data_IF_891628407353
#
_entry.id   IF_891628407353
#
_cell.length_a   1.000
_cell.length_b   1.000
_cell.length_c   1.000
_cell.angle_alpha   90.00
_cell.angle_beta   90.00
_cell.angle_gamma   90.00
#
_symmetry.space_group_name_H-M   'P 1'
#
loop_
_entity.id
_entity.type
_entity.pdbx_description
1 polymer ?
#
# COMPACT_ATOMS: atom_id res chain seq x y z
N UNK A 1 -42.50 50.86 -3.46
CA UNK A 1 -41.57 50.66 -2.05
C UNK A 1 -41.13 49.19 -2.85
N UNK A 2 -39.93 49.10 -2.13
CA UNK A 2 -39.27 47.59 -2.46
C UNK A 2 -38.22 47.76 -3.76
N UNK A 3 -36.72 48.04 -2.92
CA UNK A 3 -35.54 48.06 -3.63
C UNK A 3 -35.26 46.11 -3.31
N UNK A 4 -34.31 45.59 -4.57
CA UNK A 4 -33.33 44.72 -4.26
C UNK A 4 -32.14 44.68 -5.60
N UNK A 5 -31.04 45.34 -5.37
CA UNK A 5 -29.92 44.99 -6.07
C UNK A 5 -29.39 43.53 -6.18
N UNK A 6 -29.31 42.50 -6.63
CA UNK A 6 -28.52 41.28 -6.76
C UNK A 6 -26.42 41.90 -6.79
N UNK A 7 -26.30 42.03 -5.91
CA UNK A 7 -24.36 42.39 -6.64
C UNK A 7 -23.84 41.08 -6.70
N UNK A 8 -23.11 41.26 -7.69
CA UNK A 8 -22.50 40.02 -7.91
C UNK A 8 -21.04 39.97 -6.68
N UNK A 9 -20.66 38.38 -6.36
CA UNK A 9 -19.74 37.99 -6.07
C UNK A 9 -18.39 37.24 -6.68
N UNK A 10 -17.37 38.80 -6.96
CA UNK A 10 -16.12 37.64 -7.25
C UNK A 10 -15.33 37.19 -6.40
N UNK A 11 -15.89 35.62 -6.53
CA UNK A 11 -14.72 34.98 -5.85
C UNK A 11 -13.28 34.86 -6.08
N UNK A 12 -12.44 35.82 -5.22
CA UNK A 12 -11.02 36.30 -5.50
C UNK A 12 -10.47 34.94 -4.71
N UNK A 13 -9.69 33.88 -5.29
CA UNK A 13 -9.32 32.80 -5.38
C UNK A 13 -7.49 33.46 -5.18
N UNK A 14 -7.55 33.51 -3.45
CA UNK A 14 -5.68 33.78 -3.52
C UNK A 14 -5.15 32.52 -2.87
N UNK A 15 -4.68 31.59 -3.64
CA UNK A 15 -4.02 30.48 -3.37
C UNK A 15 -2.69 30.81 -3.26
N UNK A 16 -1.90 31.27 -1.89
CA UNK A 16 -0.46 31.25 -1.85
C UNK A 16 -0.45 30.28 -0.73
N UNK A 17 0.04 29.25 -1.21
CA UNK A 17 1.33 27.96 -0.54
C UNK A 17 1.68 27.37 -1.28
N UNK A 18 3.17 27.14 -1.63
CA UNK A 18 3.75 26.58 -2.80
C UNK A 18 4.09 25.35 -1.95
N UNK A 19 3.34 24.44 -1.40
CA UNK A 19 4.16 23.02 -1.22
C UNK A 19 5.28 22.49 -2.18
N UNK A 20 6.40 22.52 -1.33
CA UNK A 20 7.04 21.98 -2.30
C UNK A 20 7.86 20.51 -1.82
N UNK A 21 7.10 19.43 -2.72
CA UNK A 21 7.44 17.81 -2.72
C UNK A 21 8.80 17.63 -3.32
N UNK A 22 9.42 17.96 -2.08
CA UNK A 22 11.01 17.05 -2.52
C UNK A 22 10.91 15.51 -2.43
N UNK A 23 10.52 14.66 -3.31
CA UNK A 23 10.72 13.31 -3.89
C UNK A 23 12.29 13.01 -3.58
N UNK A 24 12.44 11.97 -2.49
CA UNK A 24 13.36 11.14 -2.73
C UNK A 24 13.64 10.45 -4.26
N UNK A 25 15.32 10.20 -4.37
CA UNK A 25 15.48 9.47 -5.84
C UNK A 25 14.61 8.37 -5.78
N UNK A 26 13.96 8.58 -7.30
CA UNK A 26 13.27 7.36 -7.73
C UNK A 26 11.46 6.87 -7.30
N UNK A 27 11.20 8.45 -6.16
CA UNK A 27 9.88 8.07 -5.88
C UNK A 27 8.88 8.74 -6.78
N UNK A 28 8.03 8.05 -7.41
CA UNK A 28 7.17 8.71 -7.98
C UNK A 28 6.10 9.14 -6.98
N UNK A 29 4.80 10.53 -7.57
CA UNK A 29 3.21 10.66 -6.68
C UNK A 29 2.48 10.31 -8.19
N UNK A 30 1.95 9.63 -7.02
CA UNK A 30 1.04 9.50 -7.88
C UNK A 30 -0.31 10.38 -7.53
N UNK A 31 -0.96 11.44 -8.13
CA UNK A 31 -2.27 11.79 -7.79
C UNK A 31 -3.76 11.08 -8.24
N UNK A 32 -4.22 9.91 -7.74
CA UNK A 32 -5.22 9.75 -7.89
C UNK A 32 -6.47 10.22 -8.18
N UNK A 33 -6.26 10.89 -9.32
CA UNK A 33 -7.74 12.46 -9.84
C UNK A 33 -8.93 10.56 -9.80
N UNK A 34 -10.28 10.57 -9.25
CA UNK A 34 -11.14 10.36 -9.27
C UNK A 34 -12.05 10.48 -7.97
N UNK A 35 -12.78 11.10 -7.89
CA UNK A 35 -14.29 11.74 -7.69
C UNK A 35 -14.91 11.38 -5.97
N UNK A 36 -14.92 12.74 -5.24
CA UNK A 36 -15.71 13.81 -5.28
C UNK A 36 -15.86 14.67 -4.34
N UNK A 37 -16.01 15.67 -4.15
CA UNK A 37 -16.59 16.67 -2.94
C UNK A 37 -16.43 16.36 -1.61
N UNK A 38 -15.89 17.09 -0.59
CA UNK A 38 -15.81 17.60 0.66
C UNK A 38 -14.71 18.00 0.80
N UNK A 39 -15.18 19.33 1.49
CA UNK A 39 -14.03 20.18 2.66
C UNK A 39 -12.69 19.43 2.83
N UNK A 40 -11.45 20.84 3.03
CA UNK A 40 -10.63 21.06 3.82
C UNK A 40 -10.73 20.09 4.57
N UNK A 41 -8.73 19.93 4.22
CA UNK A 41 -7.75 20.25 5.17
C UNK A 41 -7.30 18.57 6.29
N UNK A 42 -7.26 17.61 4.85
CA UNK A 42 -6.37 16.52 5.67
C UNK A 42 -5.39 15.96 4.47
N UNK A 43 -4.17 16.74 4.50
CA UNK A 43 -3.09 15.96 3.54
C UNK A 43 -3.51 14.81 2.86
N UNK A 44 -3.44 15.12 1.63
CA UNK A 44 -3.60 13.85 0.28
C UNK A 44 -1.86 13.07 1.30
N UNK A 45 -2.14 11.76 1.90
CA UNK A 45 -1.06 11.27 1.82
C UNK A 45 -0.94 10.89 0.51
N UNK A 46 0.26 11.76 -0.64
CA UNK A 46 1.28 11.48 -1.59
C UNK A 46 1.36 9.91 -1.75
N UNK A 47 0.94 9.38 -2.16
CA UNK A 47 1.01 7.98 -2.81
C UNK A 47 2.66 7.84 -3.26
N UNK A 48 3.42 7.22 -2.31
CA UNK A 48 4.77 7.03 -2.63
C UNK A 48 4.93 5.98 -3.10
N UNK A 49 5.36 5.74 -4.56
CA UNK A 49 5.79 4.27 -4.95
C UNK A 49 7.79 4.90 -5.89
N UNK A 50 7.95 3.30 -5.76
CA UNK A 50 9.38 3.23 -6.27
C UNK A 50 9.59 2.13 -7.70
N UNK A 51 10.33 2.50 -8.19
CA UNK A 51 10.70 1.76 -9.60
C UNK A 51 11.25 0.11 -9.32
N UNK A 52 11.83 0.09 -7.86
CA UNK A 52 12.44 -0.97 -7.33
C UNK A 52 12.50 -1.13 -5.94
N UNK A 53 12.54 -2.38 -5.51
CA UNK A 53 12.81 -2.64 -3.54
C UNK A 53 14.13 -1.83 -3.43
N UNK A 54 15.16 -1.84 -3.90
CA UNK A 54 15.85 -1.18 -3.55
C UNK A 54 15.89 0.34 -3.50
N UNK A 55 15.41 1.11 -4.49
CA UNK A 55 15.07 2.68 -4.44
C UNK A 55 14.28 2.96 -2.93
N UNK A 56 13.06 1.80 -2.32
CA UNK A 56 12.35 2.16 -1.56
C UNK A 56 12.94 1.75 -0.38
N UNK A 57 13.72 1.20 -0.32
CA UNK A 57 14.74 1.11 1.43
C UNK A 57 15.99 2.17 0.89
N UNK A 58 16.33 2.60 0.27
CA UNK A 58 17.21 3.89 -0.04
C UNK A 58 16.57 5.10 0.47
N UNK A 59 14.96 5.47 0.04
CA UNK A 59 14.32 6.39 0.48
C UNK A 59 13.58 5.86 1.88
N UNK A 60 13.64 5.05 2.78
CA UNK A 60 12.70 4.50 3.62
C UNK A 60 13.80 3.83 4.44
N UNK A 61 15.10 4.23 4.59
CA UNK A 61 16.32 3.63 5.58
C UNK A 61 16.13 1.96 5.51
N UNK A 62 16.55 1.81 7.35
CA UNK A 62 16.44 0.25 7.83
C UNK A 62 14.81 0.06 7.99
N UNK A 63 14.60 -0.49 8.24
CA UNK A 63 13.10 -1.39 8.55
C UNK A 63 12.86 -1.22 10.15
N UNK A 64 14.15 -0.58 11.10
CA UNK A 64 14.35 -0.40 12.56
C UNK A 64 14.86 -1.63 13.58
N UNK A 65 14.85 -1.22 14.45
CA UNK A 65 16.00 -2.45 15.20
C UNK A 65 15.11 -4.06 15.04
N UNK A 66 15.08 -5.24 15.10
CA UNK A 66 14.55 -5.76 15.09
C UNK A 66 13.66 -6.48 14.14
N UNK A 67 13.38 -5.66 12.98
CA UNK A 67 12.37 -5.41 11.94
C UNK A 67 13.19 -5.92 10.95
N UNK A 68 11.99 -6.26 9.71
CA UNK A 68 12.67 -6.18 8.18
C UNK A 68 11.28 -5.53 7.20
N UNK A 69 11.78 -5.30 6.35
CA UNK A 69 10.53 -4.68 5.29
C UNK A 69 10.14 -6.14 4.61
N UNK A 70 8.21 -5.74 5.00
CA UNK A 70 7.78 -7.16 4.60
C UNK A 70 6.49 -6.23 3.56
N UNK A 71 6.49 -7.03 2.11
CA UNK A 71 5.62 -6.83 1.46
C UNK A 71 4.29 -7.68 1.80
N UNK A 72 2.88 -7.05 1.61
CA UNK A 72 1.60 -7.54 2.16
C UNK A 72 1.52 -8.29 1.14
N UNK A 73 1.21 -7.82 -0.31
CA UNK A 73 1.02 -7.96 -1.56
C UNK A 73 2.98 -8.23 -2.25
N UNK A 74 3.26 -9.72 -1.96
CA UNK A 74 4.36 -10.12 -1.96
C UNK A 74 4.66 -9.97 -3.40
N UNK A 75 6.21 -9.85 -3.23
CA UNK A 75 6.99 -9.94 -4.68
C UNK A 75 7.33 -11.09 -5.51
N UNK A 76 6.51 -11.45 -5.80
CA UNK A 76 6.64 -12.84 -6.78
C UNK A 76 6.95 -12.66 -7.89
N UNK A 77 7.86 -13.33 -8.64
CA UNK A 77 7.79 -13.24 -10.35
C UNK A 77 6.77 -12.88 -10.96
N UNK A 78 5.39 -13.78 -10.56
CA UNK A 78 4.55 -13.48 -11.47
C UNK A 78 3.43 -12.26 -10.94
N UNK A 79 3.67 -11.70 -9.47
CA UNK A 79 2.93 -10.67 -9.12
C UNK A 79 3.86 -9.57 -9.67
N UNK A 80 5.06 -9.50 -9.93
CA UNK A 80 6.01 -8.25 -10.51
C UNK A 80 5.69 -8.40 -11.69
N UNK A 81 5.29 -8.94 -12.75
CA UNK A 81 5.00 -9.30 -13.73
C UNK A 81 2.90 -8.91 -14.34
N UNK A 82 2.94 -8.95 -13.49
CA UNK A 82 1.21 -8.72 -13.17
C UNK A 82 0.71 -7.73 -12.83
N UNK A 83 1.29 -6.35 -12.02
CA UNK A 83 1.40 -5.65 -11.01
C UNK A 83 2.06 -4.45 -11.20
N UNK A 84 3.56 -4.91 -11.87
CA UNK A 84 4.63 -3.43 -12.23
C UNK A 84 5.13 -3.39 -10.40
N UNK A 85 6.38 -2.69 -10.86
CA UNK A 85 7.04 -2.08 -9.46
C UNK A 85 6.31 -1.04 -8.46
N UNK A 86 5.78 -0.11 -9.34
CA UNK A 86 4.86 0.97 -8.31
C UNK A 86 3.85 0.03 -7.66
N UNK A 87 3.12 -0.53 -7.99
CA UNK A 87 2.23 -1.22 -6.86
C UNK A 87 2.58 -2.03 -5.83
N UNK A 88 4.08 -2.65 -6.03
CA UNK A 88 4.71 -3.78 -5.28
C UNK A 88 5.40 -2.90 -4.20
N UNK A 89 6.30 -1.89 -4.60
CA UNK A 89 7.23 -0.80 -4.11
C UNK A 89 6.78 0.39 -3.98
N UNK A 90 5.24 0.61 -2.67
CA UNK A 90 4.91 1.63 -2.26
C UNK A 90 5.07 1.96 -0.42
N UNK A 91 4.65 2.24 -0.37
CA UNK A 91 4.45 2.87 1.24
C UNK A 91 3.04 2.24 2.25
N UNK A 92 2.68 1.85 0.96
CA UNK A 92 0.95 1.17 1.53
C UNK A 92 0.80 -0.65 1.30
N UNK A 93 1.90 -0.92 0.26
CA UNK A 93 2.49 -2.43 0.36
C UNK A 93 3.60 -2.72 1.09
N UNK A 94 4.85 -1.81 1.32
CA UNK A 94 5.84 -2.07 2.15
C UNK A 94 5.71 -1.91 3.74
N UNK A 95 5.58 -2.56 4.84
CA UNK A 95 5.68 -2.49 6.30
C UNK A 95 6.95 -2.77 6.79
N UNK A 96 7.40 -2.78 7.91
CA UNK A 96 8.00 -3.30 8.56
C UNK A 96 7.64 -4.29 9.65
N UNK A 97 8.37 -5.43 9.72
CA UNK A 97 7.25 -6.42 10.24
C UNK A 97 8.59 -6.75 11.79
N UNK A 98 8.11 -7.43 12.70
CA UNK A 98 9.31 -8.18 13.19
C UNK A 98 10.03 -9.54 12.82
N UNK A 99 11.05 -9.72 13.04
CA UNK A 99 11.83 -10.27 11.94
C UNK A 99 10.92 -11.98 12.17
N UNK A 100 10.50 -12.50 13.68
CA UNK A 100 9.91 -13.58 13.91
C UNK A 100 8.67 -13.85 13.66
N UNK A 101 7.94 -12.80 13.50
CA UNK A 101 7.21 -12.74 12.91
C UNK A 101 6.93 -12.77 11.17
N UNK A 102 7.74 -12.20 10.69
CA UNK A 102 7.89 -12.41 9.40
C UNK A 102 8.15 -13.54 8.93
N UNK A 103 9.23 -13.80 9.66
CA UNK A 103 9.75 -15.41 9.10
C UNK A 103 8.37 -16.31 9.60
N UNK A 104 7.63 -16.55 10.53
CA UNK A 104 5.98 -16.95 10.51
C UNK A 104 5.30 -16.97 9.51
N UNK A 105 5.22 -15.67 8.63
CA UNK A 105 4.03 -15.40 7.92
C UNK A 105 5.21 -15.72 6.21
N UNK A 106 6.52 -15.90 6.52
CA UNK A 106 7.58 -16.67 5.25
C UNK A 106 6.67 -18.06 5.20
N UNK A 107 6.77 -18.77 6.15
CA UNK A 107 6.99 -20.39 6.38
C UNK A 107 5.01 -20.39 6.53
N UNK A 108 4.33 -19.56 6.56
CA UNK A 108 2.98 -19.87 6.22
C UNK A 108 2.72 -20.39 4.51
N UNK A 109 3.42 -18.71 4.49
CA UNK A 109 2.50 -18.88 2.74
C UNK A 109 3.70 -20.39 1.93
N UNK A 110 4.42 -21.28 2.55
CA UNK A 110 5.01 -21.94 1.77
C UNK A 110 4.56 -23.28 2.58
N UNK A 111 2.78 -23.43 2.82
CA UNK A 111 2.55 -24.44 3.48
C UNK A 111 1.13 -24.67 2.43
N UNK A 112 0.55 -25.71 2.39
CA UNK A 112 -0.75 -26.06 1.60
C UNK A 112 -1.82 -26.12 3.16
N UNK A 113 -2.67 -25.36 2.71
CA UNK A 113 -3.92 -25.05 3.76
C UNK A 113 -5.18 -25.58 3.48
N UNK A 114 -5.37 -26.82 3.14
CA UNK A 114 -6.48 -27.10 1.90
C UNK A 114 -7.96 -26.30 2.70
N UNK A 115 -8.17 -26.73 3.84
CA UNK A 115 -9.21 -25.78 4.97
C UNK A 115 -9.10 -24.27 4.90
N UNK A 116 -8.26 -23.87 4.27
CA UNK A 116 -8.72 -22.18 4.45
C UNK A 116 -8.77 -21.85 3.09
N UNK A 117 -7.78 -22.48 2.03
CA UNK A 117 -7.58 -21.89 0.68
C UNK A 117 -8.09 -22.74 -0.31
N UNK A 118 -9.46 -23.64 0.00
CA UNK A 118 -9.98 -24.41 -0.65
C UNK A 118 -9.48 -25.46 -1.69
N UNK A 119 -8.31 -25.95 -1.47
CA UNK A 119 -7.30 -26.65 -2.03
C UNK A 119 -6.14 -27.09 -2.01
N UNK A 120 -5.82 -28.74 -1.89
CA UNK A 120 -4.90 -29.44 -1.36
C UNK A 120 -3.81 -29.36 -2.67
N UNK A 121 -3.91 -28.98 -3.55
CA UNK A 121 -2.33 -28.91 -4.65
C UNK A 121 -1.47 -27.78 -3.94
N UNK A 122 -2.20 -26.57 -4.34
CA UNK A 122 -1.38 -25.40 -4.01
C UNK A 122 -1.04 -25.07 -2.51
N UNK A 123 0.31 -24.46 -2.71
CA UNK A 123 0.44 -23.62 -1.19
C UNK A 123 -0.10 -22.52 -1.45
N UNK A 124 -0.84 -21.92 -0.14
CA UNK A 124 -1.32 -20.35 0.48
C UNK A 124 -0.09 -19.48 -1.01
N UNK A 125 0.74 -19.06 -1.38
CA UNK A 125 1.73 -18.31 -2.12
C UNK A 125 1.42 -18.74 -3.70
N UNK A 126 1.33 -19.95 -3.80
CA UNK A 126 0.69 -20.39 -5.30
C UNK A 126 -0.85 -19.93 -5.65
N UNK A 127 -1.30 -20.32 -4.50
CA UNK A 127 -3.27 -19.93 -4.77
C UNK A 127 -3.17 -18.56 -4.61
N UNK A 128 -2.81 -17.48 -3.57
CA UNK A 128 -2.67 -16.12 -4.05
C UNK A 128 -2.30 -15.87 -4.91
N UNK A 129 -0.97 -15.95 -5.49
CA UNK A 129 -0.89 -15.59 -6.60
C UNK A 129 -1.64 -15.53 -8.01
N UNK A 130 -2.87 -16.13 -7.56
CA UNK A 130 -4.07 -16.24 -8.66
C UNK A 130 -5.19 -14.98 -8.70
N UNK A 131 -4.75 -14.48 -7.26
CA UNK A 131 -5.67 -13.47 -6.95
C UNK A 131 -5.60 -12.44 -7.51
N UNK A 132 -6.33 -11.10 -7.03
CA UNK A 132 -6.42 -9.90 -7.73
C UNK A 132 -5.29 -9.12 -6.80
N UNK A 133 -4.63 -7.83 -6.72
CA UNK A 133 -4.18 -7.05 -6.03
C UNK A 133 -4.84 -6.77 -4.53
N UNK A 134 -5.86 -6.58 -5.09
CA UNK A 134 -6.90 -6.22 -3.38
C UNK A 134 -7.07 -7.39 -2.68
N UNK A 135 -7.03 -8.65 -3.32
CA UNK A 135 -7.83 -10.01 -2.69
C UNK A 135 -6.17 -10.65 -2.23
N UNK A 136 -5.09 -9.93 -2.49
CA UNK A 136 -3.78 -10.45 -2.09
C UNK A 136 -3.18 -9.55 -0.90
N UNK A 137 -3.98 -8.28 -1.01
CA UNK A 137 -3.54 -7.49 0.16
C UNK A 137 -4.74 -7.78 1.12
N UNK A 138 -5.46 -7.88 1.22
CA UNK A 138 -6.12 -8.32 2.03
C UNK A 138 -6.44 -9.59 3.12
N UNK A 139 -6.03 -10.71 2.10
CA UNK A 139 -5.96 -11.86 2.38
C UNK A 139 -3.84 -11.80 3.18
N UNK A 140 -3.01 -10.93 2.96
CA UNK A 140 -2.17 -10.62 3.83
C UNK A 140 -1.83 -9.75 5.15
N UNK A 141 -3.02 -8.94 5.40
CA UNK A 141 -3.13 -8.22 6.19
C UNK A 141 -3.95 -9.12 7.26
N UNK A 142 -4.47 -10.34 6.97
CA UNK A 142 -5.08 -11.20 7.59
C UNK A 142 -4.79 -12.10 8.19
N UNK A 143 -3.70 -12.32 6.94
CA UNK A 143 -2.42 -13.98 7.50
C UNK A 143 -1.64 -12.80 8.51
N UNK A 144 -1.01 -11.94 8.16
CA UNK A 144 -0.45 -10.87 9.06
C UNK A 144 -0.91 -11.41 11.09
N UNK A 145 -2.45 -10.84 10.87
CA UNK A 145 -2.80 -10.58 12.26
C UNK A 145 -3.40 -12.21 13.16
N UNK A 146 -3.40 -13.34 12.01
CA UNK A 146 -3.98 -14.44 12.78
C UNK A 146 -2.27 -14.93 13.15
N UNK A 147 -1.43 -15.25 12.21
CA UNK A 147 -0.35 -15.20 12.60
C UNK A 147 0.48 -14.63 13.85
N UNK A 148 0.31 -13.16 13.67
CA UNK A 148 0.66 -12.85 15.29
C UNK A 148 0.01 -13.23 16.55
N UNK A 149 -1.49 -13.47 16.08
CA UNK A 149 -2.46 -13.95 17.21
C UNK A 149 -2.26 -15.49 17.85
N UNK A 150 -1.70 -16.35 16.78
CA UNK A 150 -1.43 -17.60 16.83
C UNK A 150 -2.35 -18.33 16.49
N UNK A 151 -3.52 -17.93 16.11
CA UNK A 151 -4.60 -18.60 15.08
C UNK A 151 -4.28 -19.09 13.67
N UNK A 152 -3.36 -18.51 13.11
CA UNK A 152 -2.80 -19.38 12.23
C UNK A 152 -1.14 -19.98 11.97
N UNK A 153 -1.03 -21.15 11.84
CA UNK A 153 0.37 -21.76 11.75
C UNK A 153 1.57 -20.90 11.39
#
# INVERSE_FOLDING_TARGET
MGFAVVGQVETVAMAVDGFTVTLAPGAVVMSSRGASTAGAGLGSRAFRAWKSFSGFKKAMGPAGSGKQWHHIVEQTPGNAKQFGPEALHNAENVIPLDEALHRRVSAFYSTKQPDLIGTSSLTVRQWLSTQSSQAQRDFGLLSIENIRKGLWP
#
